data_IF_723214678342
#
_entry.id   IF_723214678342
#
_cell.length_a   1.000
_cell.length_b   1.000
_cell.length_c   1.000
_cell.angle_alpha   90.00
_cell.angle_beta   90.00
_cell.angle_gamma   90.00
#
_symmetry.space_group_name_H-M   'P 1'
#
loop_
_entity.id
_entity.type
_entity.pdbx_description
1 polymer ?
#
# COMPACT_ATOMS: atom_id res chain seq x y z
N UNK A 1 0.89 -4.34 9.62
CA UNK A 1 1.88 -3.78 9.91
C UNK A 1 1.32 -2.09 9.54
N UNK A 2 1.98 -0.86 10.56
CA UNK A 2 2.02 0.56 10.67
C UNK A 2 2.99 0.78 10.35
N UNK A 3 3.29 2.51 9.69
CA UNK A 3 4.18 3.44 9.24
C UNK A 3 3.53 4.63 9.88
N UNK A 4 4.33 5.64 11.06
CA UNK A 4 3.75 6.46 11.81
C UNK A 4 4.08 7.61 10.47
N UNK A 5 3.75 8.49 11.14
CA UNK A 5 3.62 10.14 10.46
C UNK A 5 5.32 10.51 10.12
N UNK A 6 5.64 10.64 8.88
CA UNK A 6 7.28 10.53 8.85
C UNK A 6 7.91 10.33 9.16
N UNK A 7 7.64 8.83 9.59
CA UNK A 7 8.14 7.30 9.65
C UNK A 7 8.92 6.59 8.09
N UNK A 8 10.20 6.64 7.84
CA UNK A 8 10.74 6.12 6.66
C UNK A 8 10.81 4.67 7.14
N UNK A 9 10.19 3.99 6.26
CA UNK A 9 10.19 2.15 6.90
C UNK A 9 10.69 1.81 5.20
N UNK A 10 11.65 1.02 5.03
CA UNK A 10 12.12 -0.36 4.53
C UNK A 10 11.54 -1.64 4.46
N UNK A 11 11.29 -2.12 3.27
CA UNK A 11 10.47 -3.60 2.97
C UNK A 11 11.56 -4.70 2.20
N UNK A 12 12.59 -5.07 3.17
CA UNK A 12 13.96 -6.13 2.62
C UNK A 12 13.15 -7.38 2.60
N UNK A 13 13.56 -8.37 1.85
CA UNK A 13 13.53 -9.59 1.90
C UNK A 13 13.75 -10.39 0.18
N UNK A 14 13.86 -11.82 0.31
CA UNK A 14 14.25 -12.70 -0.88
C UNK A 14 13.42 -12.08 -2.32
N UNK A 15 13.68 -12.48 -3.58
CA UNK A 15 13.24 -12.38 -4.60
C UNK A 15 12.09 -13.14 -4.30
N UNK A 16 11.06 -12.83 -4.94
CA UNK A 16 9.42 -13.52 -4.08
C UNK A 16 8.80 -13.78 -3.36
N UNK A 17 9.52 -12.89 -2.13
CA UNK A 17 9.10 -12.78 -0.52
C UNK A 17 7.89 -11.84 -0.54
N UNK A 18 7.07 -11.66 -1.53
CA UNK A 18 5.65 -10.28 -1.94
C UNK A 18 6.16 -8.76 -1.83
N UNK A 19 7.25 -8.44 -1.22
CA UNK A 19 7.67 -7.14 -1.61
C UNK A 19 6.53 -6.02 -2.34
N UNK A 20 6.84 -6.07 -3.76
CA UNK A 20 6.22 -6.05 -5.00
C UNK A 20 4.30 -5.90 -4.73
N UNK A 21 4.14 -7.25 -4.63
CA UNK A 21 3.16 -7.54 -3.92
C UNK A 21 2.07 -6.79 -3.39
N UNK A 22 2.80 -6.54 -1.84
CA UNK A 22 2.71 -5.19 -1.35
C UNK A 22 2.31 -4.27 -1.72
N UNK A 23 3.66 -3.74 -1.82
CA UNK A 23 3.24 -2.71 -2.41
C UNK A 23 2.41 -1.96 -3.79
N UNK A 24 1.92 -2.96 -4.42
CA UNK A 24 1.00 -2.92 -5.36
C UNK A 24 -0.42 -3.10 -4.86
N UNK A 25 -0.43 -4.04 -3.38
CA UNK A 25 -2.03 -3.61 -2.74
C UNK A 25 -1.96 -2.36 -1.75
N UNK A 26 -1.00 -1.94 -1.90
CA UNK A 26 -0.86 -0.68 -0.92
C UNK A 26 -1.66 0.59 -1.94
N UNK A 27 -1.00 0.32 -3.42
CA UNK A 27 -1.12 1.40 -4.00
C UNK A 27 -2.63 1.12 -4.95
N UNK A 28 -3.11 0.24 -4.64
CA UNK A 28 -4.66 -0.57 -5.07
C UNK A 28 -4.15 -0.81 -6.87
N UNK A 29 -3.09 -0.96 -7.38
CA UNK A 29 -2.82 -1.93 -8.48
C UNK A 29 -3.10 -3.65 -7.98
N UNK A 30 -3.30 -4.36 -6.97
CA UNK A 30 -4.01 -5.94 -6.40
C UNK A 30 -4.75 -5.44 -5.36
N UNK A 31 -6.01 -6.31 -5.58
CA UNK A 31 -7.00 -6.04 -4.61
C UNK A 31 -6.52 -7.15 -4.08
N UNK A 32 -6.20 -7.16 -2.41
CA UNK A 32 -6.06 -8.22 -1.14
C UNK A 32 -7.09 -8.98 -1.08
N UNK A 33 -6.64 -10.47 -1.15
CA UNK A 33 -7.55 -11.49 -1.09
C UNK A 33 -8.52 -11.37 0.52
N UNK A 34 -7.93 -10.56 1.47
CA UNK A 34 -8.10 -10.21 2.99
C UNK A 34 -7.32 -9.31 3.41
N UNK A 35 -8.08 -8.47 4.42
CA UNK A 35 -7.39 -7.36 5.40
C UNK A 35 -7.94 -6.13 4.54
N UNK A 36 -7.55 -4.92 5.09
CA UNK A 36 -7.46 -3.57 4.36
C UNK A 36 -6.60 -2.55 4.53
N UNK A 37 -6.49 -1.51 3.79
CA UNK A 37 -5.40 -0.55 3.43
C UNK A 37 -5.71 0.77 4.14
N UNK A 38 -5.31 1.46 4.80
CA UNK A 38 -5.64 1.70 5.46
C UNK A 38 -4.46 3.31 5.46
N UNK A 39 -4.89 4.39 5.13
CA UNK A 39 -3.81 6.08 5.34
C UNK A 39 -4.90 6.85 6.11
N UNK A 40 -4.19 6.77 7.96
CA UNK A 40 -4.84 7.70 8.88
C UNK A 40 -6.62 6.99 9.14
N UNK A 41 -7.71 8.24 8.99
CA UNK A 41 -8.97 7.00 9.13
C UNK A 41 -9.58 6.77 7.84
N UNK A 42 -8.66 7.19 6.94
CA UNK A 42 -9.30 6.51 5.22
C UNK A 42 -8.79 5.44 4.73
N UNK A 43 -10.11 4.97 4.93
CA UNK A 43 -9.82 3.23 3.87
C UNK A 43 -9.60 3.44 2.49
N UNK A 44 -8.51 2.87 2.11
CA UNK A 44 -7.70 2.65 0.63
C UNK A 44 -8.35 1.45 -0.22
N UNK A 45 -8.69 0.31 0.21
CA UNK A 45 -9.28 -0.84 0.07
C UNK A 45 -9.93 -0.82 -1.12
N UNK A 46 -9.33 -1.50 -2.24
CA UNK A 46 -10.18 -1.46 -3.18
C UNK A 46 -10.98 -0.56 -4.47
N UNK A 47 -9.99 0.88 -3.68
CA UNK A 47 -9.96 1.63 -4.62
C UNK A 47 -9.27 1.73 -5.46
N UNK A 48 -9.96 2.47 -7.11
CA UNK A 48 -8.87 2.46 -8.09
C UNK A 48 -7.82 2.90 -7.78
N UNK A 49 -6.43 2.69 -8.45
CA UNK A 49 -5.19 3.51 -7.89
C UNK A 49 -5.01 5.11 -8.64
N UNK A 50 -5.71 5.53 -9.71
CA UNK A 50 -5.76 6.92 -9.81
C UNK A 50 -6.34 7.91 -8.76
N UNK A 51 -7.37 7.32 -7.47
CA UNK A 51 -7.97 7.69 -6.39
C UNK A 51 -6.96 7.40 -5.16
N UNK A 52 -6.21 6.83 -5.78
CA UNK A 52 -5.28 6.32 -4.37
C UNK A 52 -4.17 7.66 -4.55
N UNK A 53 -3.93 7.68 -5.76
CA UNK A 53 -2.19 8.43 -5.88
C UNK A 53 -3.03 9.98 -5.88
N UNK A 54 -3.91 10.31 -5.82
CA UNK A 54 -4.84 11.62 -5.12
C UNK A 54 -4.95 11.75 -3.80
N UNK A 55 -4.45 10.92 -3.00
CA UNK A 55 -4.32 10.94 -1.77
C UNK A 55 -2.94 11.33 -1.03
N UNK A 56 -2.13 10.99 -2.06
CA UNK A 56 -0.52 10.90 -2.17
C UNK A 56 0.05 9.46 -1.63
N UNK A 57 -0.64 8.67 -2.37
CA UNK A 57 0.11 7.35 -2.23
C UNK A 57 0.10 6.75 -3.43
N UNK A 58 1.33 6.89 -3.70
CA UNK A 58 2.19 6.17 -5.23
C UNK A 58 3.33 5.56 -5.32
N UNK A 59 3.42 4.49 -6.16
CA UNK A 59 4.48 3.66 -6.32
C UNK A 59 4.60 4.31 -8.12
N UNK A 60 6.22 4.60 -8.12
CA UNK A 60 7.09 4.85 -9.55
C UNK A 60 7.56 3.63 -9.98
#
# INVERSE_FOLDING_TARGET
MQVAPAEIRGLIGPNGAGKSTLLNVISGITVPDQGRVMLGDTELTGRPPHAIAALGVART
#
